data_IF_030195850620
#
_entry.id   IF_030195850620
#
_cell.length_a   1.000
_cell.length_b   1.000
_cell.length_c   1.000
_cell.angle_alpha   90.00
_cell.angle_beta   90.00
_cell.angle_gamma   90.00
#
_symmetry.space_group_name_H-M   'P 1'
#
loop_
_entity.id
_entity.type
_entity.pdbx_description
1 polymer ?
#
# COMPACT_ATOMS: atom_id res chain seq x y z
N UNK A 1 34.08 13.35 -8.07
CA UNK A 1 33.00 13.46 -8.65
C UNK A 1 32.75 15.07 -9.24
N UNK A 2 31.97 15.16 -10.51
CA UNK A 2 31.39 16.53 -10.83
C UNK A 2 29.96 16.46 -10.16
N UNK A 3 30.27 17.25 -9.40
CA UNK A 3 28.98 17.85 -8.76
C UNK A 3 28.23 19.06 -8.87
N UNK A 4 26.79 19.01 -9.88
CA UNK A 4 26.52 20.50 -9.97
C UNK A 4 25.27 21.26 -8.73
N UNK A 5 25.87 22.33 -8.62
CA UNK A 5 25.31 22.35 -7.03
C UNK A 5 25.77 24.21 -6.43
N UNK A 6 25.28 25.01 -5.65
CA UNK A 6 25.78 25.41 -4.66
C UNK A 6 25.98 25.28 -3.43
N UNK A 7 27.48 25.83 -3.18
CA UNK A 7 27.93 25.65 -1.97
C UNK A 7 27.02 26.10 -1.14
N UNK A 8 27.19 25.36 0.01
CA UNK A 8 26.20 26.00 1.45
C UNK A 8 27.27 25.86 2.32
N UNK A 9 28.19 24.96 2.55
CA UNK A 9 29.01 25.10 3.75
C UNK A 9 30.72 24.65 3.10
N UNK A 10 31.58 25.34 3.37
CA UNK A 10 32.96 25.26 3.55
C UNK A 10 33.79 25.50 4.64
N UNK A 11 34.82 24.36 5.02
CA UNK A 11 35.80 24.54 5.88
C UNK A 11 36.99 24.25 5.00
N UNK A 12 36.98 24.96 3.68
CA UNK A 12 38.26 25.37 3.16
C UNK A 12 38.57 27.22 3.37
N UNK A 13 38.76 27.40 4.81
CA UNK A 13 38.88 29.18 4.63
C UNK A 13 40.51 29.39 3.99
N UNK A 14 41.22 28.66 4.09
CA UNK A 14 42.90 29.13 3.92
C UNK A 14 43.88 28.33 3.65
N UNK A 15 44.48 28.63 2.59
CA UNK A 15 45.98 27.80 2.57
C UNK A 15 46.34 27.18 3.08
N UNK A 16 47.45 26.33 3.08
CA UNK A 16 48.30 25.62 3.87
C UNK A 16 47.41 25.54 5.59
N UNK A 17 46.48 24.99 5.20
CA UNK A 17 45.32 24.35 6.36
C UNK A 17 45.22 22.83 6.21
N UNK A 18 45.80 21.83 7.75
CA UNK A 18 45.74 20.80 7.78
C UNK A 18 44.81 20.07 7.99
N UNK A 19 44.12 18.92 6.84
CA UNK A 19 43.09 18.01 6.73
C UNK A 19 42.88 17.23 7.27
N UNK A 20 41.98 15.94 7.86
CA UNK A 20 42.30 14.88 8.44
C UNK A 20 41.57 14.25 7.60
N UNK A 21 42.29 12.95 7.13
CA UNK A 21 41.16 11.93 6.03
C UNK A 21 39.91 11.65 6.77
N UNK A 22 39.07 11.89 5.63
CA UNK A 22 37.15 11.46 6.39
C UNK A 22 36.55 13.37 6.85
N UNK A 23 37.32 14.08 6.86
CA UNK A 23 36.98 15.39 7.50
C UNK A 23 36.03 15.99 6.44
N UNK A 24 34.73 16.76 6.56
CA UNK A 24 33.93 17.43 5.44
C UNK A 24 34.75 18.74 5.02
N UNK A 25 35.03 18.82 3.78
CA UNK A 25 35.57 19.98 2.89
C UNK A 25 34.66 21.16 2.70
N UNK A 26 33.67 20.38 2.27
CA UNK A 26 32.43 21.34 1.37
C UNK A 26 31.07 20.49 1.44
N UNK A 27 29.90 21.33 1.39
CA UNK A 27 28.74 20.74 1.84
C UNK A 27 28.17 21.29 0.10
N UNK A 28 27.55 20.75 -1.10
CA UNK A 28 27.12 21.26 -1.95
C UNK A 28 25.26 21.49 -1.57
N UNK A 29 24.70 21.97 -2.40
CA UNK A 29 23.05 22.03 -2.18
C UNK A 29 23.17 20.55 -3.29
N UNK A 30 21.59 19.99 -2.42
CA UNK A 30 21.07 18.82 -3.78
C UNK A 30 19.69 19.33 -3.61
N UNK A 31 19.13 20.35 -3.49
CA UNK A 31 17.98 20.81 -3.74
C UNK A 31 16.78 20.22 -4.38
N UNK A 32 17.28 19.31 -5.90
CA UNK A 32 16.59 18.69 -6.76
C UNK A 32 16.80 17.37 -6.11
N UNK A 33 17.31 16.39 -5.23
CA UNK A 33 17.24 15.28 -4.50
C UNK A 33 16.64 15.37 -3.68
N UNK A 34 16.48 16.37 -2.62
CA UNK A 34 15.61 16.57 -1.83
C UNK A 34 14.14 16.76 -1.92
N UNK A 35 14.17 17.50 -3.28
CA UNK A 35 12.76 17.86 -3.14
C UNK A 35 12.08 16.16 -3.77
N UNK A 36 12.56 15.94 -4.86
CA UNK A 36 12.86 14.01 -5.11
C UNK A 36 12.45 13.34 -4.42
N UNK A 37 13.25 13.24 -3.12
CA UNK A 37 13.22 12.37 -2.06
C UNK A 37 11.92 12.48 -1.30
N UNK A 38 11.45 13.80 -0.73
CA UNK A 38 10.88 14.17 -0.34
C UNK A 38 9.16 13.72 -0.62
N UNK A 39 8.85 13.76 -2.25
CA UNK A 39 7.99 13.42 -3.29
C UNK A 39 8.13 11.92 -2.80
N UNK A 40 8.79 11.25 -2.84
CA UNK A 40 9.01 9.59 -2.55
C UNK A 40 8.79 9.18 -1.38
N UNK A 41 8.97 9.90 -0.45
CA UNK A 41 8.87 9.47 1.16
C UNK A 41 7.10 10.07 1.33
N UNK A 42 6.48 11.11 0.51
CA UNK A 42 4.96 11.05 0.65
C UNK A 42 4.88 9.93 0.12
N UNK A 43 4.90 10.05 -0.93
CA UNK A 43 4.47 8.51 -2.08
C UNK A 43 4.36 7.67 -1.07
N UNK A 44 5.71 6.83 -0.24
CA UNK A 44 5.62 5.80 0.31
C UNK A 44 5.01 5.88 1.86
N UNK A 45 4.47 7.21 2.06
CA UNK A 45 3.33 7.15 3.85
C UNK A 45 2.32 6.99 3.03
N UNK A 46 1.95 7.44 2.09
CA UNK A 46 0.45 6.99 1.09
C UNK A 46 0.51 5.29 1.00
N UNK A 47 1.24 4.82 0.50
CA UNK A 47 0.65 3.45 0.34
C UNK A 47 1.16 2.68 1.12
N UNK A 48 2.04 3.01 2.22
CA UNK A 48 1.48 2.44 3.56
C UNK A 48 0.33 2.77 4.70
N UNK A 49 -0.47 3.63 4.17
CA UNK A 49 -1.58 3.57 4.47
C UNK A 49 -2.63 2.80 4.20
N UNK A 50 -2.57 2.84 2.51
CA UNK A 50 -3.38 1.89 2.12
C UNK A 50 -2.90 0.19 1.93
N UNK A 51 -1.34 -0.23 2.09
CA UNK A 51 -0.90 -1.53 2.71
C UNK A 51 -1.48 -1.88 3.95
N UNK A 52 -1.81 -0.80 5.12
CA UNK A 52 -2.39 -1.15 6.76
C UNK A 52 -3.98 -1.60 6.20
N UNK A 53 -4.69 -0.65 5.32
CA UNK A 53 -6.33 -0.59 5.20
C UNK A 53 -6.48 -2.32 4.83
N UNK A 54 -5.74 -2.50 3.64
CA UNK A 54 -5.44 -3.83 2.99
C UNK A 54 -5.59 -4.87 3.70
N UNK A 55 -4.49 -4.88 4.40
CA UNK A 55 -3.92 -5.80 5.37
C UNK A 55 -5.64 -6.38 6.21
N UNK A 56 -5.79 -4.72 6.82
CA UNK A 56 -7.26 -5.33 7.66
C UNK A 56 -8.37 -5.66 6.94
N UNK A 57 -8.87 -5.15 5.68
CA UNK A 57 -9.76 -5.84 4.94
C UNK A 57 -9.63 -7.30 4.55
N UNK A 58 -8.25 -7.60 4.20
CA UNK A 58 -8.36 -9.16 3.94
C UNK A 58 -8.18 -9.62 4.59
N UNK A 59 -7.86 -9.64 6.07
CA UNK A 59 -7.92 -10.26 7.09
C UNK A 59 -9.58 -10.38 8.19
N UNK A 60 -10.46 -9.55 7.20
CA UNK A 60 -11.98 -9.35 7.54
C UNK A 60 -12.03 -8.64 8.59
N UNK A 61 -11.13 -7.61 9.13
CA UNK A 61 -11.43 -6.60 9.92
C UNK A 61 -11.41 -5.39 9.11
N UNK A 62 -13.13 -4.98 9.29
CA UNK A 62 -13.40 -3.53 8.83
C UNK A 62 -13.32 -2.35 9.53
N UNK A 63 -12.61 -2.04 10.44
CA UNK A 63 -12.98 -1.45 11.82
C UNK A 63 -11.22 -0.57 10.99
N UNK A 64 -11.70 0.97 11.77
CA UNK A 64 -10.33 1.92 11.95
C UNK A 64 -9.62 2.04 10.37
N UNK A 65 -10.38 1.95 9.10
CA UNK A 65 -9.78 1.97 8.15
C UNK A 65 -9.93 3.60 8.42
N UNK A 66 -8.37 3.92 7.18
CA UNK A 66 -8.21 5.30 7.06
C UNK A 66 -8.75 5.88 5.42
N UNK A 67 -8.30 4.99 4.72
CA UNK A 67 -8.06 5.21 3.04
C UNK A 67 -10.01 5.13 2.75
N UNK A 68 -10.31 6.50 2.73
CA UNK A 68 -11.58 6.41 1.98
C UNK A 68 -12.41 6.03 0.76
N UNK A 69 -11.15 5.02 -0.22
CA UNK A 69 -11.57 4.14 -0.86
C UNK A 69 -12.19 2.47 -0.47
N UNK A 70 -11.32 2.05 0.35
CA UNK A 70 -11.46 1.27 1.06
C UNK A 70 -12.96 0.76 2.07
N UNK A 71 -12.83 1.86 2.87
CA UNK A 71 -14.59 2.48 3.53
C UNK A 71 -15.31 2.36 2.54
N UNK A 72 -15.37 2.86 1.57
CA UNK A 72 -16.52 2.70 0.26
C UNK A 72 -16.59 1.14 -0.41
N UNK A 73 -15.58 0.61 -0.25
CA UNK A 73 -15.71 -0.42 -1.07
C UNK A 73 -16.14 -1.63 -0.15
N UNK A 74 -15.78 -1.43 1.55
CA UNK A 74 -16.45 -2.36 2.43
C UNK A 74 -18.04 -1.90 2.51
N UNK A 75 -18.48 -1.04 2.38
CA UNK A 75 -20.05 -0.67 2.40
C UNK A 75 -20.63 -1.16 1.29
N UNK A 76 -20.04 -0.94 0.24
CA UNK A 76 -20.76 -1.34 -0.76
C UNK A 76 -21.25 -2.91 -0.84
N UNK A 77 -19.53 -3.58 -0.62
CA UNK A 77 -19.47 -5.11 -0.56
C UNK A 77 -20.96 -5.80 0.73
N UNK A 78 -20.96 -5.15 1.65
CA UNK A 78 -21.79 -5.07 3.18
C UNK A 78 -23.56 -5.05 2.11
N UNK A 79 -23.31 -3.93 1.79
CA UNK A 79 -25.19 -3.78 0.96
C UNK A 79 -25.23 -4.45 -0.16
N UNK A 80 -24.42 -4.82 -0.52
CA UNK A 80 -24.55 -6.07 -1.75
C UNK A 80 -24.91 -7.40 -1.09
N UNK A 81 -24.78 -7.71 -0.10
CA UNK A 81 -24.51 -8.90 0.63
C UNK A 81 -25.84 -8.65 1.68
N UNK A 82 -26.32 -7.40 2.28
CA UNK A 82 -27.66 -7.36 2.59
C UNK A 82 -28.72 -7.62 1.99
N UNK A 83 -28.83 -7.18 0.88
CA UNK A 83 -29.40 -7.12 -0.13
C UNK A 83 -29.65 -8.63 -0.50
N UNK A 84 -28.79 -9.80 -0.78
CA UNK A 84 -28.85 -11.04 -1.27
C UNK A 84 -29.37 -11.61 0.43
N UNK A 85 -29.09 -11.27 1.45
CA UNK A 85 -29.28 -11.77 3.14
C UNK A 85 -30.86 -11.71 3.34
N UNK A 86 -31.59 -10.73 2.46
CA UNK A 86 -33.05 -10.24 2.41
C UNK A 86 -33.47 -11.02 1.63
N UNK A 87 -33.22 -11.98 0.41
CA UNK A 87 -33.45 -12.70 -0.67
C UNK A 87 -33.43 -14.29 -0.07
N UNK A 88 -32.65 -14.35 0.65
CA UNK A 88 -31.90 -15.43 1.27
C UNK A 88 -32.80 -16.24 2.47
N UNK A 89 -32.75 -14.93 3.23
CA UNK A 89 -34.34 -15.09 4.19
C UNK A 89 -35.38 -15.29 3.99
N UNK A 90 -35.86 -15.40 2.39
CA UNK A 90 -37.35 -15.23 2.22
C UNK A 90 -37.28 -16.99 1.56
N UNK A 91 -36.33 -17.03 0.67
CA UNK A 91 -36.15 -18.44 -0.19
C UNK A 91 -35.89 -19.28 0.87
N UNK A 92 -35.15 -18.98 2.23
CA UNK A 92 -35.37 -20.17 3.60
C UNK A 92 -36.85 -20.49 3.67
N UNK A 93 -37.39 -19.00 4.40
CA UNK A 93 -38.99 -19.61 4.46
C UNK A 93 -39.46 -20.28 3.59
N UNK A 94 -39.95 -20.54 2.12
CA UNK A 94 -40.53 -21.36 1.37
C UNK A 94 -39.37 -22.33 1.36
N UNK A 95 -38.33 -22.75 1.20
CA UNK A 95 -37.68 -24.32 1.40
C UNK A 95 -37.91 -24.81 2.71
N UNK A 96 -38.41 -23.88 3.88
CA UNK A 96 -38.78 -24.97 5.08
C UNK A 96 -39.79 -25.04 4.84
N UNK A 97 -41.00 -24.57 3.96
CA UNK A 97 -42.47 -24.73 3.66
C UNK A 97 -42.32 -25.88 3.25
N UNK A 98 -41.69 -26.12 1.65
CA UNK A 98 -41.93 -26.90 0.51
C UNK A 98 -41.09 -28.33 1.50
N UNK A 99 -40.19 -28.23 2.11
CA UNK A 99 -39.33 -28.90 2.69
C UNK A 99 -40.78 -30.34 3.54
N UNK A 100 -41.54 -29.43 4.24
CA UNK A 100 -42.69 -29.84 5.17
C UNK A 100 -43.69 -30.50 3.95
N UNK A 101 -43.95 -29.95 3.50
CA UNK A 101 -44.96 -30.58 2.21
C UNK A 101 -44.83 -31.85 1.53
N UNK A 102 -43.31 -31.90 1.22
CA UNK A 102 -42.99 -33.11 0.78
C UNK A 102 -42.70 -33.75 1.66
N UNK A 103 -42.17 -33.61 2.58
CA UNK A 103 -42.24 -34.88 4.00
C UNK A 103 -43.46 -35.90 4.18
N UNK A 104 -44.70 -34.69 4.01
CA UNK A 104 -46.00 -34.98 3.97
C UNK A 104 -46.81 -35.57 2.82
N UNK A 105 -45.60 -35.77 1.44
CA UNK A 105 -46.51 -36.23 0.04
C UNK A 105 -47.34 -35.69 -0.57
N UNK A 106 -47.36 -34.08 -0.03
CA UNK A 106 -48.30 -33.04 -0.62
C UNK A 106 -47.49 -32.66 -1.56
N UNK A 107 -46.10 -31.86 -2.26
CA UNK A 107 -45.64 -31.98 -3.35
C UNK A 107 -45.11 -32.50 -3.79
N UNK A 108 -44.14 -32.81 -5.01
CA UNK A 108 -43.86 -34.05 -5.41
C UNK A 108 -42.18 -32.90 -5.68
N UNK A 109 -41.21 -34.38 -6.08
CA UNK A 109 -39.65 -34.22 -5.35
C UNK A 109 -39.39 -33.17 -6.37
N UNK A 110 -39.61 -33.19 -7.44
CA UNK A 110 -39.09 -31.50 -8.68
C UNK A 110 -39.55 -30.43 -7.97
N UNK A 111 -40.28 -30.12 -7.24
CA UNK A 111 -40.77 -28.93 -6.62
C UNK A 111 -40.15 -28.20 -5.72
N UNK A 112 -40.11 -29.45 -4.54
CA UNK A 112 -39.23 -29.46 -3.31
C UNK A 112 -37.74 -28.86 -3.80
N UNK A 113 -37.21 -29.80 -4.71
CA UNK A 113 -35.98 -29.13 -5.53
C UNK A 113 -35.72 -28.28 -6.02
N UNK A 114 -36.35 -27.37 -6.38
CA UNK A 114 -36.66 -25.86 -7.06
C UNK A 114 -36.39 -25.06 -5.57
N UNK A 115 -37.16 -25.35 -4.59
CA UNK A 115 -36.90 -24.20 -3.57
C UNK A 115 -35.87 -24.23 -2.78
N UNK A 116 -35.02 -26.07 -3.09
CA UNK A 116 -33.41 -26.24 -2.23
C UNK A 116 -32.55 -25.03 -3.29
N UNK A 117 -32.83 -25.16 -4.12
CA UNK A 117 -31.56 -24.87 -5.10
C UNK A 117 -31.79 -23.22 -5.13
N UNK A 118 -32.76 -22.51 -5.08
CA UNK A 118 -32.66 -21.53 -5.30
C UNK A 118 -32.53 -20.93 -3.42
N UNK A 119 -32.81 -21.56 -2.06
CA UNK A 119 -31.50 -21.41 -1.38
C UNK A 119 -30.41 -21.39 -1.61
N UNK A 120 -30.06 -22.48 -2.32
CA UNK A 120 -28.44 -23.01 -1.84
C UNK A 120 -27.42 -21.85 -2.55
N UNK A 121 -28.09 -21.89 -3.94
CA UNK A 121 -28.08 -20.68 -4.93
C UNK A 121 -27.60 -19.30 -4.14
N UNK A 122 -28.79 -18.62 -3.43
CA UNK A 122 -28.44 -17.57 -3.15
C UNK A 122 -27.16 -17.61 -1.48
N UNK A 123 -26.95 -18.58 -1.05
CA UNK A 123 -26.26 -18.84 -0.11
C UNK A 123 -24.42 -19.08 -0.69
N UNK A 124 -24.65 -19.75 -1.92
CA UNK A 124 -23.54 -19.48 -2.42
C UNK A 124 -23.39 -18.09 -2.98
N UNK A 125 -24.17 -17.15 -3.62
CA UNK A 125 -23.56 -15.67 -4.10
C UNK A 125 -23.38 -15.01 -3.05
N UNK A 126 -23.56 -15.12 -2.13
CA UNK A 126 -23.17 -14.51 -0.48
C UNK A 126 -21.45 -14.90 -0.44
N UNK A 127 -21.27 -16.16 -0.34
CA UNK A 127 -19.62 -16.53 -0.90
C UNK A 127 -19.60 -15.80 -2.05
N UNK A 128 -19.47 -16.27 -2.77
CA UNK A 128 -18.78 -15.56 -4.13
C UNK A 128 -18.67 -14.12 -3.85
N UNK A 129 -19.50 -13.65 -3.45
CA UNK A 129 -19.53 -11.81 -3.52
C UNK A 129 -18.41 -11.67 -2.46
N UNK A 130 -18.13 -12.10 -1.24
CA UNK A 130 -16.75 -12.28 -0.43
C UNK A 130 -15.34 -12.44 -0.92
N UNK A 131 -15.86 -13.94 -1.73
CA UNK A 131 -14.37 -14.20 -2.14
C UNK A 131 -13.93 -13.27 -3.12
N UNK A 132 -14.80 -13.04 -4.09
CA UNK A 132 -14.05 -12.28 -5.09
C UNK A 132 -13.93 -11.17 -4.43
N UNK A 133 -14.86 -9.87 -3.70
CA UNK A 133 -13.91 -8.90 -3.27
C UNK A 133 -12.65 -9.30 -2.34
N UNK A 134 -12.54 -10.35 -1.32
CA UNK A 134 -11.19 -10.52 -1.25
C UNK A 134 -9.96 -10.69 -2.01
N UNK A 135 -10.24 -11.64 -2.69
CA UNK A 135 -9.12 -11.81 -4.32
C UNK A 135 -8.65 -10.55 -4.61
N UNK A 136 -9.61 -9.61 -4.94
CA UNK A 136 -9.27 -7.99 -5.26
C UNK A 136 -8.35 -7.57 -4.35
N UNK A 137 -9.15 -7.58 -2.91
CA UNK A 137 -7.91 -6.63 -2.27
C UNK A 137 -6.88 -7.36 -1.73
N UNK A 138 -6.44 -8.70 -2.04
CA UNK A 138 -5.09 -9.45 -2.09
C UNK A 138 -4.40 -9.29 -3.17
N UNK A 139 -4.93 -9.31 -4.17
CA UNK A 139 -3.95 -8.62 -5.64
C UNK A 139 -3.98 -7.02 -5.20
N UNK A 140 -4.43 -6.31 -5.08
CA UNK A 140 -4.08 -4.63 -4.88
C UNK A 140 -2.90 -4.66 -3.09
N UNK A 141 -3.25 -5.53 -2.26
CA UNK A 141 -1.83 -5.78 -1.82
C UNK A 141 -0.45 -5.91 -1.93
N UNK A 142 -0.41 -7.16 -2.97
CA UNK A 142 0.17 -7.23 -3.87
C UNK A 142 0.94 -6.47 -4.41
N UNK A 143 -0.08 -5.11 -5.32
CA UNK A 143 0.38 -4.24 -6.04
C UNK A 143 0.83 -3.15 -5.26
N UNK A 144 0.67 -2.67 -4.41
CA UNK A 144 0.60 -1.56 -2.99
C UNK A 144 1.99 -2.78 -2.92
N UNK A 145 2.80 -3.65 -1.93
CA UNK A 145 3.57 -4.17 -1.65
C UNK A 145 5.07 -3.81 -2.49
N UNK A 146 4.40 -3.92 -4.04
CA UNK A 146 5.81 -3.90 -5.04
C UNK A 146 5.82 -2.71 -5.53
N UNK A 147 4.76 -1.79 -5.11
CA UNK A 147 5.11 0.00 -5.36
C UNK A 147 5.93 0.82 -4.00
N UNK A 148 5.57 0.14 -3.09
CA UNK A 148 6.53 0.28 -1.69
C UNK A 148 7.71 -0.29 -1.68
N UNK A 149 8.25 -1.62 -2.20
CA UNK A 149 9.47 -2.11 -2.48
C UNK A 149 10.07 -1.02 -3.48
N UNK A 150 9.48 -0.79 -4.59
CA UNK A 150 10.50 0.25 -5.35
C UNK A 150 10.57 1.62 -5.01
N UNK A 151 9.73 2.45 -4.19
CA UNK A 151 9.99 3.70 -3.86
C UNK A 151 11.01 3.15 -2.80
N UNK A 152 11.26 2.25 -2.12
CA UNK A 152 12.32 2.28 -0.74
C UNK A 152 13.70 1.75 -1.53
N UNK A 153 13.57 1.19 -3.16
CA UNK A 153 14.97 1.57 -3.39
C UNK A 153 15.27 2.59 -4.01
N UNK A 154 14.05 3.12 -4.82
CA UNK A 154 14.81 4.55 -5.49
C UNK A 154 14.54 5.47 -4.26
N UNK A 155 14.36 5.91 -2.87
CA UNK A 155 14.73 6.58 -1.90
C UNK A 155 15.97 6.11 -1.44
N UNK A 156 16.56 4.65 -1.29
CA UNK A 156 17.89 4.86 -1.14
C UNK A 156 19.01 4.70 -2.18
N UNK A 157 18.46 4.80 -3.48
CA UNK A 157 19.07 5.66 -4.69
C UNK A 157 19.84 6.83 -4.42
N UNK A 158 18.13 7.65 -4.27
CA UNK A 158 18.62 9.38 -3.71
C UNK A 158 19.64 9.16 -2.51
N UNK A 159 19.28 8.75 -1.24
CA UNK A 159 20.45 8.90 -0.19
C UNK A 159 21.94 8.88 -0.51
N UNK A 160 22.31 7.82 -1.30
CA UNK A 160 23.32 7.37 -1.89
C UNK A 160 23.88 8.69 -2.91
N UNK A 161 23.09 8.81 -3.60
CA UNK A 161 23.60 9.89 -4.64
C UNK A 161 23.76 11.56 -3.55
N UNK A 162 22.60 11.96 -2.62
CA UNK A 162 22.99 13.00 -1.71
C UNK A 162 24.42 12.83 -0.79
N UNK A 163 25.38 11.78 -0.86
CA UNK A 163 26.36 11.66 -0.30
C UNK A 163 27.62 12.24 -1.11
N UNK A 164 27.26 12.10 -2.67
CA UNK A 164 28.35 12.86 -3.19
C UNK A 164 28.22 13.93 -3.31
N UNK A 165 27.29 14.73 -2.35
CA UNK A 165 27.23 16.38 -2.25
C UNK A 165 27.68 16.48 -0.81
N UNK A 166 28.79 15.59 -0.64
CA UNK A 166 29.04 15.86 1.07
C UNK A 166 30.76 15.96 0.13
N UNK A 167 31.36 16.45 0.20
CA UNK A 167 32.26 16.36 -0.24
C UNK A 167 33.76 16.39 1.00
N UNK A 168 34.05 14.73 1.10
CA UNK A 168 35.52 14.79 2.52
C UNK A 168 36.27 15.16 1.47
N UNK A 169 37.56 14.72 2.83
CA UNK A 169 39.28 14.37 2.21
C UNK A 169 39.51 13.22 2.19
N UNK A 170 39.76 12.68 1.02
CA UNK A 170 40.12 10.91 1.11
C UNK A 170 41.35 10.88 1.29
N UNK A 171 42.44 10.93 2.62
CA UNK A 171 43.81 11.55 2.62
C UNK A 171 44.01 12.34 3.87
N UNK A 172 44.78 12.77 4.77
CA UNK A 172 45.12 13.44 5.64
C UNK A 172 46.72 14.16 4.95
N UNK A 173 46.36 15.70 4.71
CA UNK A 173 47.28 16.53 4.37
C UNK A 173 47.49 17.78 4.74
N UNK A 174 48.43 18.43 3.82
CA UNK A 174 47.77 20.13 3.61
C UNK A 174 47.41 20.63 2.78
N UNK A 175 46.47 21.65 3.05
CA UNK A 175 45.61 21.91 1.49
C UNK A 175 46.75 23.09 1.27
N UNK A 176 47.11 22.74 -0.30
CA UNK A 176 47.72 23.67 -1.01
C UNK A 176 47.44 24.14 -2.27
N UNK A 177 47.56 25.51 -2.76
CA UNK A 177 46.92 26.14 -4.00
C UNK A 177 44.84 26.12 -4.02
N UNK A 178 44.55 26.28 -3.17
CA UNK A 178 42.87 26.72 -2.92
C UNK A 178 42.78 27.66 -3.47
N UNK A 179 42.02 27.77 -4.77
CA UNK A 179 41.86 29.32 -5.43
C UNK A 179 40.23 29.70 -4.89
N UNK A 180 39.64 29.33 -4.01
CA UNK A 180 38.26 29.72 -3.37
C UNK A 180 37.21 28.96 -4.31
N UNK A 181 36.13 28.93 -4.05
CA UNK A 181 34.57 28.21 -4.18
C UNK A 181 33.68 29.32 -4.56
#
# INVERSE_FOLDING_TARGET
>A
AVVSGRVIETKLEKNNQNIKKGETLLIVTAEQLDTQKNLQTNQSADYQAQLSDLQKVSSGNFTGLQTGQYIKEVSAMQEKIAQVQSQLALAKKDYDRALLLYNQGVIPRAEYDKFYYDYQNLKTQISSIKEQQLAQWQAQKRDTERQLRSLGSEITRINQEQKNYVITAPISGRLVNFSGV
#
